data_IF_482396609776
#
_entry.id   IF_482396609776
#
_cell.length_a   1.000
_cell.length_b   1.000
_cell.length_c   1.000
_cell.angle_alpha   90.00
_cell.angle_beta   90.00
_cell.angle_gamma   90.00
#
_symmetry.space_group_name_H-M   'P 1'
#
loop_
_entity.id
_entity.type
_entity.pdbx_description
1 polymer ?
#
# COMPACT_ATOMS: atom_id res chain seq x y z
N UNK A 1 0.78 4.22 -18.58
CA UNK A 1 -0.20 4.82 -17.31
C UNK A 1 1.09 4.69 -16.16
N UNK A 2 2.13 5.14 -16.13
CA UNK A 2 3.12 4.80 -14.56
C UNK A 2 2.50 5.16 -13.38
N UNK A 3 2.30 4.20 -12.09
CA UNK A 3 2.37 4.82 -11.00
C UNK A 3 3.93 5.06 -10.57
N UNK A 4 3.75 6.43 -11.07
CA UNK A 4 5.20 7.51 -10.99
C UNK A 4 5.88 6.66 -9.84
N UNK A 5 7.26 6.25 -10.44
CA UNK A 5 8.16 5.87 -9.71
C UNK A 5 7.88 6.65 -7.81
N UNK A 6 7.81 5.19 -7.42
CA UNK A 6 7.33 4.65 -5.73
C UNK A 6 9.34 4.52 -5.33
N UNK A 7 10.08 5.69 -4.62
CA UNK A 7 10.70 5.47 -4.41
C UNK A 7 11.04 4.86 -3.06
N UNK A 8 11.74 3.86 -2.73
CA UNK A 8 11.63 3.25 -1.26
C UNK A 8 13.49 3.63 -0.99
N UNK A 9 12.55 5.47 -0.61
CA UNK A 9 13.19 6.02 0.41
C UNK A 9 12.80 5.77 1.81
N UNK A 10 12.41 5.25 2.07
CA UNK A 10 11.93 5.10 3.86
C UNK A 10 10.60 5.43 4.12
N UNK A 11 10.43 6.69 3.44
CA UNK A 11 9.19 7.89 3.52
C UNK A 11 7.91 7.64 3.33
N UNK A 12 6.95 7.21 4.14
CA UNK A 12 5.20 7.65 4.30
C UNK A 12 5.19 8.51 3.63
N UNK A 13 5.30 8.67 2.24
CA UNK A 13 5.03 10.32 1.37
C UNK A 13 3.05 10.18 1.15
N UNK A 14 3.10 10.90 0.58
CA UNK A 14 1.52 11.16 -0.16
C UNK A 14 1.59 10.25 -1.63
N UNK A 15 2.59 10.02 -2.01
CA UNK A 15 2.59 9.18 -3.18
C UNK A 15 2.52 7.34 -2.31
N UNK A 16 2.81 7.33 -1.79
CA UNK A 16 3.57 5.73 -1.02
C UNK A 16 1.77 5.80 -0.23
N UNK A 17 1.26 6.90 0.47
CA UNK A 17 -0.33 6.50 0.57
C UNK A 17 -1.20 6.62 -0.12
N UNK A 18 -1.47 7.09 -1.18
CA UNK A 18 -1.73 6.68 -2.49
C UNK A 18 -2.01 5.54 -3.13
N UNK A 19 -0.74 4.84 -3.05
CA UNK A 19 -0.40 3.26 -3.45
C UNK A 19 -0.89 2.44 -2.45
N UNK A 20 -0.74 2.39 -0.98
CA UNK A 20 -1.50 1.88 0.40
C UNK A 20 -3.12 2.15 -0.27
N UNK A 21 -3.64 3.07 -0.12
CA UNK A 21 -5.27 2.96 -0.49
C UNK A 21 -5.49 2.71 -1.30
N UNK A 22 -5.23 2.21 -2.44
CA UNK A 22 -5.06 1.74 -3.89
C UNK A 22 -5.18 0.01 -3.45
N UNK A 23 -3.67 -0.15 -2.70
CA UNK A 23 -3.69 -1.70 -2.67
C UNK A 23 -5.12 -2.00 -1.77
N UNK A 24 -5.27 -1.23 -0.58
CA UNK A 24 -6.53 -1.32 0.54
C UNK A 24 -7.58 -1.64 -0.16
N UNK A 25 -8.28 -1.03 -1.17
CA UNK A 25 -9.42 -0.96 -2.40
C UNK A 25 -8.79 -1.88 -3.01
N UNK A 26 -7.96 -2.49 -3.14
CA UNK A 26 -7.48 -3.43 -4.50
C UNK A 26 -8.52 -4.79 -3.64
N UNK A 27 -7.75 -4.91 -2.42
CA UNK A 27 -7.98 -6.20 -1.48
C UNK A 27 -8.98 -6.33 -0.51
N UNK A 28 -10.06 -5.01 -0.69
CA UNK A 28 -11.90 -5.00 0.14
C UNK A 28 -10.87 -4.74 1.68
N UNK A 29 -9.95 -3.97 1.60
CA UNK A 29 -9.67 -3.97 3.06
C UNK A 29 -10.80 -2.47 3.19
N UNK A 30 -10.25 -1.88 4.35
CA UNK A 30 -10.38 -0.38 5.22
C UNK A 30 -9.43 0.46 4.40
N UNK A 31 -10.22 1.79 3.39
CA UNK A 31 -9.19 2.72 2.92
C UNK A 31 -8.50 3.59 3.56
N UNK A 32 -8.20 3.37 4.71
CA UNK A 32 -7.32 4.12 5.95
C UNK A 32 -6.32 4.78 5.36
N UNK A 33 -5.57 4.40 4.35
CA UNK A 33 -3.93 4.48 3.85
C UNK A 33 -2.72 4.45 4.67
N UNK A 34 -3.16 3.70 5.85
CA UNK A 34 -2.65 3.86 7.15
C UNK A 34 -1.76 1.52 7.29
N UNK A 35 -0.77 1.33 6.69
CA UNK A 35 -0.22 0.06 6.92
C UNK A 35 -0.68 -0.41 8.06
N UNK A 36 -1.81 -1.45 8.41
CA UNK A 36 -1.96 -1.57 9.66
C UNK A 36 -1.65 -2.95 9.75
N UNK A 37 -1.75 -3.52 10.88
CA UNK A 37 -1.79 -5.20 10.16
C UNK A 37 -2.66 -5.94 9.25
N UNK A 38 -3.40 -5.57 9.30
CA UNK A 38 -4.53 -6.35 7.74
C UNK A 38 -3.64 -6.10 6.96
N UNK A 39 -3.55 -4.86 6.84
CA UNK A 39 -2.38 -4.48 4.90
C UNK A 39 -1.21 -5.02 4.99
N UNK A 40 -0.50 -5.36 6.29
CA UNK A 40 0.84 -6.19 6.54
C UNK A 40 0.51 -7.74 6.31
N UNK A 41 -0.75 -7.87 6.65
CA UNK A 41 -1.04 -9.28 6.83
C UNK A 41 -1.13 -10.20 4.91
N UNK A 42 -1.55 -9.13 4.05
CA UNK A 42 -1.65 -8.92 2.53
C UNK A 42 -0.91 -9.10 2.05
N UNK A 43 0.44 -8.47 1.99
CA UNK A 43 1.62 -8.20 2.02
C UNK A 43 2.04 -9.44 2.11
N UNK A 44 2.03 -10.32 3.07
CA UNK A 44 2.73 -11.28 3.88
C UNK A 44 2.08 -12.61 2.47
N UNK A 45 0.71 -12.43 2.57
CA UNK A 45 0.22 -13.49 1.79
C UNK A 45 0.57 -13.43 0.30
N UNK A 46 0.92 -12.56 -0.56
CA UNK A 46 1.43 -12.40 -1.40
C UNK A 46 2.97 -12.86 -2.16
N UNK A 47 3.45 -13.37 -0.96
CA UNK A 47 4.87 -13.97 -1.02
C UNK A 47 4.94 -15.79 -1.16
N UNK A 48 3.99 -16.49 -1.74
CA UNK A 48 3.71 -18.04 -1.23
C UNK A 48 3.68 -18.14 -2.77
#
# INVERSE_FOLDING_TARGET
>A
MGFGSLVVDGIFGVATEEAVKKFQKFNDLTVDGIVGSQTWGKLELIDV
#
